data_IF_300636453370
#
_entry.id   IF_300636453370
#
_cell.length_a   1.000
_cell.length_b   1.000
_cell.length_c   1.000
_cell.angle_alpha   90.00
_cell.angle_beta   90.00
_cell.angle_gamma   90.00
#
_symmetry.space_group_name_H-M   'P 1'
#
loop_
_entity.id
_entity.type
_entity.pdbx_description
1 polymer ?
#
# COMPACT_ATOMS: atom_id res chain seq x y z
N UNK A 1 -1.78 19.80 -1.50
CA UNK A 1 -0.35 18.68 -1.28
C UNK A 1 0.00 18.60 -2.54
N UNK A 2 1.26 18.76 -2.49
CA UNK A 2 2.46 18.83 -4.12
C UNK A 2 2.93 17.45 -3.70
N UNK A 3 4.12 17.77 -5.22
CA UNK A 3 4.22 16.32 -5.57
C UNK A 3 5.65 15.90 -4.23
N UNK A 4 6.50 17.44 -3.64
CA UNK A 4 7.67 16.98 -2.66
C UNK A 4 6.89 16.53 -1.49
N UNK A 5 5.63 16.69 -0.94
CA UNK A 5 4.80 16.41 0.01
C UNK A 5 4.98 14.92 -0.17
N UNK A 6 4.41 14.33 -1.65
CA UNK A 6 4.20 13.25 -1.81
C UNK A 6 5.20 12.50 -1.66
N UNK A 7 6.51 12.44 -2.14
CA UNK A 7 8.00 11.89 -2.15
C UNK A 7 7.86 11.70 -0.83
N UNK A 8 8.26 12.48 0.00
CA UNK A 8 8.45 12.76 1.88
C UNK A 8 7.66 11.33 2.51
N UNK A 9 6.24 11.58 2.27
CA UNK A 9 5.12 10.76 2.26
C UNK A 9 5.81 9.25 2.02
N UNK A 10 6.17 9.01 0.93
CA UNK A 10 6.67 7.72 -0.04
C UNK A 10 7.60 7.19 0.66
N UNK A 11 9.01 8.08 1.04
CA UNK A 11 10.15 7.73 1.65
C UNK A 11 10.24 6.99 3.26
N UNK A 12 8.50 7.37 3.83
CA UNK A 12 8.29 6.69 5.04
C UNK A 12 8.10 5.69 5.38
N UNK A 13 7.20 5.26 3.83
CA UNK A 13 6.80 3.73 3.68
C UNK A 13 7.81 2.85 3.73
N UNK A 14 7.84 1.37 4.78
CA UNK A 14 8.98 1.19 4.97
C UNK A 14 9.62 0.40 3.81
N UNK A 15 8.42 0.16 2.70
CA UNK A 15 8.57 -0.75 1.33
C UNK A 15 9.42 0.21 0.18
N UNK A 16 9.35 1.22 1.04
CA UNK A 16 10.21 2.03 -0.43
C UNK A 16 11.14 2.85 0.38
N UNK A 17 11.69 2.58 1.64
CA UNK A 17 12.83 3.54 2.70
C UNK A 17 14.29 3.48 1.66
N UNK A 18 14.17 2.58 0.84
CA UNK A 18 15.53 2.14 0.45
C UNK A 18 15.60 2.76 -1.00
N UNK A 19 14.53 3.43 -1.56
CA UNK A 19 14.67 4.00 -3.19
C UNK A 19 15.19 5.49 -3.06
N UNK A 20 15.52 5.76 -3.85
CA UNK A 20 16.30 6.65 -4.11
C UNK A 20 15.15 7.63 -4.53
N UNK A 21 15.23 8.80 -3.76
CA UNK A 21 14.24 10.02 -4.08
C UNK A 21 13.95 10.48 -5.33
N UNK A 22 14.72 10.28 -6.46
CA UNK A 22 14.58 11.03 -8.01
C UNK A 22 13.70 9.55 -8.20
N UNK A 23 13.91 8.24 -7.99
CA UNK A 23 13.29 7.31 -8.35
C UNK A 23 11.66 7.45 -7.96
N UNK A 24 11.38 7.97 -6.29
CA UNK A 24 10.32 8.50 -5.96
C UNK A 24 9.31 9.35 -6.11
N UNK A 25 10.36 10.82 -6.90
CA UNK A 25 9.57 11.47 -7.54
C UNK A 25 8.47 10.90 -9.04
N UNK A 26 9.29 10.35 -9.67
CA UNK A 26 9.08 9.29 -10.55
C UNK A 26 7.71 8.72 -10.78
N UNK A 27 8.13 7.95 -9.18
CA UNK A 27 6.23 6.76 -8.79
C UNK A 27 4.99 8.29 -8.73
N UNK A 28 5.57 8.83 -7.90
CA UNK A 28 4.54 9.80 -7.55
C UNK A 28 3.80 10.88 -8.65
N UNK A 29 4.86 11.28 -9.58
CA UNK A 29 4.51 11.81 -10.59
C UNK A 29 3.34 11.01 -11.21
N UNK A 30 3.95 9.25 -12.01
CA UNK A 30 2.55 8.82 -12.90
C UNK A 30 1.48 8.60 -12.03
N UNK A 31 1.42 8.49 -10.33
CA UNK A 31 0.29 8.35 -9.72
C UNK A 31 -0.34 8.58 -10.03
N UNK A 32 -1.76 8.04 -9.16
CA UNK A 32 -2.99 8.39 -9.42
C UNK A 32 -3.28 9.44 -7.92
N UNK A 33 -4.21 10.24 -7.83
CA UNK A 33 -4.53 10.88 -6.08
C UNK A 33 -6.29 10.59 -6.48
N UNK A 34 -6.16 9.58 -5.46
CA UNK A 34 -7.90 9.43 -5.21
C UNK A 34 -8.39 9.71 -3.84
N UNK A 35 -9.44 10.12 -4.07
CA UNK A 35 -10.21 10.39 -2.26
C UNK A 35 -11.67 9.90 -2.41
N UNK A 36 -11.54 9.30 -0.69
CA UNK A 36 -12.89 8.49 -0.90
C UNK A 36 -12.90 9.09 0.40
N UNK A 37 -14.91 8.89 0.23
CA UNK A 37 -15.82 9.50 1.04
C UNK A 37 -15.92 8.58 1.98
N UNK A 38 -16.39 9.18 3.23
CA UNK A 38 -16.32 8.32 4.77
C UNK A 38 -17.35 7.10 4.03
N UNK A 39 -16.85 5.82 4.89
CA UNK A 39 -17.67 4.83 4.87
C UNK A 39 -18.03 3.67 2.94
N UNK A 40 -16.52 4.76 2.09
CA UNK A 40 -16.54 3.95 0.95
C UNK A 40 -15.25 3.32 0.82
N UNK A 41 -15.71 1.99 0.50
CA UNK A 41 -14.05 0.90 0.02
C UNK A 41 -13.34 1.15 -0.76
N UNK A 42 -12.15 1.15 -0.45
CA UNK A 42 -10.80 1.41 -1.84
C UNK A 42 -11.17 0.04 -2.11
N UNK A 43 -11.12 -1.07 -1.62
CA UNK A 43 -11.27 -1.97 -2.37
C UNK A 43 -12.18 -3.31 -1.42
N UNK A 44 -12.58 -4.36 -1.60
CA UNK A 44 -13.48 -5.45 -0.93
C UNK A 44 -11.99 -6.68 -1.16
N UNK A 45 -12.52 -7.57 0.01
CA UNK A 45 -11.86 -8.93 0.30
C UNK A 45 -12.53 -10.24 -0.82
N UNK A 46 -11.07 -10.44 -1.13
CA UNK A 46 -11.78 -11.62 -2.35
C UNK A 46 -11.72 -10.79 -4.16
N UNK A 47 -11.64 -9.47 -3.88
CA UNK A 47 -11.38 -8.85 -5.07
C UNK A 47 -9.72 -8.91 -5.99
N UNK A 48 -9.92 -8.97 -7.35
CA UNK A 48 -8.26 -9.24 -7.89
C UNK A 48 -7.68 -7.62 -7.54
N UNK A 49 -7.09 -7.81 -7.46
CA UNK A 49 -5.62 -6.46 -6.89
C UNK A 49 -5.25 -5.92 -8.10
N UNK A 50 -5.26 -4.67 -8.34
CA UNK A 50 -5.05 -3.98 -9.35
C UNK A 50 -3.90 -2.67 -8.89
N UNK A 51 -3.58 -2.47 -7.85
CA UNK A 51 -3.20 -1.00 -7.06
C UNK A 51 -3.30 -1.40 -5.64
N UNK A 52 -2.08 -0.52 -5.31
CA UNK A 52 -1.61 -0.32 -3.81
C UNK A 52 -2.16 1.04 -3.03
N UNK A 53 -2.65 1.14 -2.51
CA UNK A 53 -3.18 2.85 -1.88
C UNK A 53 -2.06 3.50 -0.88
N UNK A 54 -1.23 4.23 -0.93
CA UNK A 54 -0.82 5.20 0.05
C UNK A 54 -1.58 6.21 0.26
N UNK A 55 -2.02 6.11 1.80
CA UNK A 55 -2.71 7.12 2.38
C UNK A 55 -1.41 8.29 2.76
N UNK A 56 -2.28 9.70 2.03
CA UNK A 56 -2.20 11.07 2.34
C UNK A 56 -2.38 11.36 3.67
N UNK A 57 -3.72 11.15 3.56
CA UNK A 57 -4.56 12.30 4.84
C UNK A 57 -5.48 11.68 4.96
N UNK A 58 -5.80 11.32 6.41
CA UNK A 58 -7.29 10.43 6.37
C UNK A 58 -6.94 9.18 6.94
N UNK A 59 -8.14 8.08 7.89
CA UNK A 59 -7.80 7.28 8.36
C UNK A 59 -9.20 6.03 7.17
N UNK A 60 -8.40 4.51 7.48
CA UNK A 60 -9.15 4.24 7.41
C UNK A 60 -9.13 2.39 8.10
N UNK A 61 -10.34 1.53 7.85
CA UNK A 61 -10.32 0.62 8.63
C UNK A 61 -10.00 -0.84 7.45
N UNK A 62 -9.11 -1.77 8.41
CA UNK A 62 -8.70 -2.87 7.25
C UNK A 62 -9.81 -3.82 7.97
N UNK A 63 -10.74 -4.55 7.32
CA UNK A 63 -11.59 -5.78 7.81
C UNK A 63 -11.56 -6.87 6.81
N UNK A 64 -11.78 -7.93 7.91
CA UNK A 64 -11.72 -9.24 6.96
C UNK A 64 -12.93 -9.74 7.40
N UNK A 65 -13.33 -10.58 6.86
CA UNK A 65 -14.66 -11.67 6.67
C UNK A 65 -14.08 -13.03 7.59
N UNK A 66 -14.98 -12.99 9.18
CA UNK A 66 -15.03 -14.25 9.85
C UNK A 66 -15.76 -15.51 8.84
N UNK A 67 -15.75 -16.25 9.83
CA UNK A 67 -16.38 -17.45 9.67
C UNK A 67 -18.02 -17.93 9.61
N UNK A 68 -18.33 -16.81 10.10
CA UNK A 68 -19.64 -16.28 9.94
C UNK A 68 -20.59 -15.48 9.40
N UNK A 69 -19.71 -15.07 8.46
CA UNK A 69 -20.04 -13.66 7.46
C UNK A 69 -19.57 -11.93 7.90
N UNK A 70 -19.56 -12.39 8.97
CA UNK A 70 -19.06 -10.86 10.18
C UNK A 70 -17.97 -9.79 9.49
N UNK A 71 -18.06 -8.93 9.34
CA UNK A 71 -17.26 -8.10 9.23
C UNK A 71 -16.16 -8.11 10.48
N UNK A 72 -14.68 -7.60 10.44
CA UNK A 72 -13.88 -7.93 11.90
C UNK A 72 -12.76 -7.12 11.51
N UNK A 73 -12.95 -5.84 12.12
CA UNK A 73 -11.62 -4.78 12.06
C UNK A 73 -10.45 -5.38 12.48
N UNK A 74 -9.26 -5.09 12.09
CA UNK A 74 -8.10 -6.15 12.32
C UNK A 74 -7.14 -5.21 12.82
N UNK A 75 -7.49 -4.19 12.02
CA UNK A 75 -6.30 -2.62 11.75
C UNK A 75 -6.45 -1.77 11.89
N UNK A 76 -6.15 -0.32 11.53
CA UNK A 76 -6.56 1.04 11.13
C UNK A 76 -5.29 1.40 10.62
N UNK A 77 -5.46 2.13 9.37
CA UNK A 77 -4.49 2.38 8.78
C UNK A 77 -4.36 4.12 8.47
N UNK A 78 -3.60 4.84 8.68
CA UNK A 78 -3.37 6.25 8.46
C UNK A 78 -2.42 6.69 7.73
N UNK A 79 -1.76 8.35 7.31
CA UNK A 79 -0.91 8.96 6.88
C UNK A 79 0.30 8.42 6.72
N UNK A 80 1.19 8.00 5.52
CA UNK A 80 2.26 7.17 5.57
C UNK A 80 2.32 5.60 5.70
N UNK A 81 0.71 5.41 5.61
CA UNK A 81 0.47 3.25 5.28
C UNK A 81 0.35 3.20 4.16
N UNK A 82 1.07 2.52 3.79
CA UNK A 82 0.69 1.70 2.37
C UNK A 82 -0.63 0.47 2.06
N UNK A 83 -1.60 0.05 1.86
CA UNK A 83 -2.39 -0.67 1.81
C UNK A 83 -2.48 -1.26 0.12
N UNK A 84 -3.18 -2.72 0.23
CA UNK A 84 -2.98 -3.62 -1.16
C UNK A 84 -2.06 -3.98 -1.88
N UNK A 85 -0.80 -3.57 -0.97
CA UNK A 85 0.84 -3.94 -1.76
C UNK A 85 1.11 -6.21 -1.77
N UNK A 86 0.03 -6.18 -0.94
CA UNK A 86 0.20 -8.12 -1.10
C UNK A 86 -0.89 -8.51 -2.80
N UNK A 87 -1.92 -7.80 -2.60
CA UNK A 87 -1.89 -8.07 -3.68
C UNK A 87 -1.47 -8.42 -5.36
N UNK A 88 -0.76 -7.27 -5.61
CA UNK A 88 0.27 -6.48 -5.83
C UNK A 88 1.39 -7.24 -6.38
N UNK A 89 2.05 -7.35 -5.39
CA UNK A 89 3.28 -8.62 -4.85
C UNK A 89 3.20 -9.72 -5.12
N UNK A 90 1.90 -10.24 -4.34
CA UNK A 90 1.90 -12.09 -4.76
C UNK A 90 1.01 -12.42 -5.87
N UNK A 91 0.50 -11.49 -6.33
CA UNK A 91 -0.44 -11.90 -7.59
C UNK A 91 -1.79 -12.57 -6.91
N UNK A 92 -2.00 -12.37 -6.00
CA UNK A 92 -3.43 -12.94 -5.09
C UNK A 92 -4.44 -12.52 -4.68
N UNK A 93 -5.99 -12.57 -4.81
CA UNK A 93 -6.80 -11.59 -4.51
C UNK A 93 -7.00 -10.63 -3.16
N UNK A 94 -7.77 -9.98 -2.88
CA UNK A 94 -7.71 -8.99 -1.81
C UNK A 94 -7.60 -9.94 -0.52
N UNK A 95 -7.00 -9.39 0.75
CA UNK A 95 -6.58 -10.32 1.71
C UNK A 95 -7.64 -9.90 2.93
N UNK A 96 -8.28 -8.83 2.36
CA UNK A 96 -8.97 -7.79 3.41
C UNK A 96 -9.81 -6.72 2.86
N UNK A 97 -10.97 -6.32 2.94
CA UNK A 97 -11.59 -5.35 2.57
C UNK A 97 -10.89 -3.78 3.65
N UNK A 98 -10.35 -2.67 2.62
CA UNK A 98 -10.32 -1.60 3.46
C UNK A 98 -11.43 -0.02 3.12
N UNK A 99 -12.21 0.15 4.32
CA UNK A 99 -13.16 1.11 4.23
C UNK A 99 -12.29 2.36 4.84
N UNK A 100 -12.73 3.67 3.93
CA UNK A 100 -12.40 5.21 4.90
C UNK A 100 -13.66 5.31 5.65
N UNK A 101 -13.09 5.87 7.16
CA UNK A 101 -13.43 6.18 8.21
C UNK A 101 -13.63 7.65 8.44
N UNK A 102 -13.01 8.03 7.28
CA UNK A 102 -13.45 9.70 7.06
C UNK A 102 -13.33 9.53 5.64
N UNK A 103 -13.06 11.42 5.66
CA UNK A 103 -12.64 11.89 4.21
C UNK A 103 -10.95 11.06 3.91
N UNK A 104 -10.95 10.38 3.10
CA UNK A 104 -9.07 9.56 2.46
C UNK A 104 -9.23 10.17 1.59
N UNK A 105 -7.60 10.65 1.34
CA UNK A 105 -7.27 11.06 0.36
C UNK A 105 -5.61 10.04 0.42
N UNK A 106 -5.80 9.64 -1.10
CA UNK A 106 -4.80 8.60 -1.31
C UNK A 106 -3.91 8.65 -2.55
N UNK A 107 -2.50 7.98 -2.56
CA UNK A 107 -2.12 8.00 -4.01
C UNK A 107 -1.87 6.64 -3.91
N UNK A 108 -2.79 6.69 -5.42
CA UNK A 108 -2.68 4.76 -6.38
C UNK A 108 -2.20 4.84 -7.11
N UNK A 109 -1.18 3.56 -6.48
CA UNK A 109 -0.08 2.83 -7.27
C UNK A 109 -0.49 1.91 -8.26
N UNK A 110 -0.59 1.92 -9.48
CA UNK A 110 -1.37 0.32 -9.97
C UNK A 110 -0.16 -0.11 -10.51
N UNK A 111 -0.73 -1.53 -10.58
CA UNK A 111 0.57 -2.98 -10.60
C UNK A 111 1.33 -2.95 -11.86
N UNK A 112 0.25 -1.80 -13.21
CA UNK A 112 1.34 -1.82 -14.14
C UNK A 112 2.65 -1.18 -13.81
N UNK A 113 2.28 0.39 -13.29
CA UNK A 113 3.29 1.61 -12.66
C UNK A 113 4.11 0.91 -11.91
N UNK A 114 3.83 -0.40 -10.97
CA UNK A 114 4.82 -0.54 -10.18
C UNK A 114 5.73 -1.83 -10.71
N UNK A 115 5.10 -2.35 -11.27
CA UNK A 115 6.36 -3.38 -12.45
C UNK A 115 6.94 -2.75 -13.71
N UNK A 116 6.41 -1.66 -14.10
CA UNK A 116 7.39 -0.39 -15.18
C UNK A 116 8.39 0.11 -14.28
N UNK A 117 8.31 0.58 -13.29
CA UNK A 117 9.53 1.13 -12.41
C UNK A 117 10.32 0.13 -12.26
N UNK A 118 9.60 -1.24 -11.83
CA UNK A 118 11.29 -2.23 -11.49
C UNK A 118 11.65 -2.60 -12.86
N UNK A 119 11.35 -2.45 -14.04
CA UNK A 119 11.87 -2.97 -14.98
C UNK A 119 12.76 -1.78 -15.52
N UNK A 120 12.39 -0.40 -15.47
CA UNK A 120 13.63 0.34 -16.06
C UNK A 120 14.22 0.92 -14.75
N UNK A 121 14.06 0.61 -13.40
CA UNK A 121 14.87 0.87 -12.43
C UNK A 121 15.11 -1.00 -11.86
N UNK A 122 15.73 -1.66 -12.15
CA UNK A 122 15.65 -3.20 -10.83
C UNK A 122 16.56 -2.95 -9.44
N UNK A 123 16.68 -1.80 -9.62
CA UNK A 123 17.31 -1.51 -8.26
C UNK A 123 16.17 -1.14 -6.90
N UNK A 124 14.59 -1.14 -7.66
CA UNK A 124 14.02 -1.30 -6.96
C UNK A 124 13.29 -2.15 -6.73
N UNK A 125 13.13 -3.15 -7.62
CA UNK A 125 12.39 -4.12 -7.07
C UNK A 125 13.58 -5.43 -5.97
N UNK A 126 14.83 -5.03 -5.94
CA UNK A 126 15.83 -5.75 -5.02
C UNK A 126 15.27 -4.93 -3.49
N UNK A 127 15.66 -3.30 -3.65
CA UNK A 127 15.13 -3.06 -1.91
C UNK A 127 14.00 -3.90 -1.45
N UNK A 128 12.58 -3.40 -2.16
CA UNK A 128 11.36 -4.43 -2.17
C UNK A 128 11.75 -5.56 -1.73
N UNK A 129 12.68 -6.20 -1.98
CA UNK A 129 12.64 -7.56 -1.73
C UNK A 129 13.27 -7.76 -0.42
N UNK A 130 14.65 -6.99 0.02
CA UNK A 130 15.07 -6.67 1.05
C UNK A 130 13.85 -6.62 1.94
N UNK A 131 13.33 -5.48 1.92
CA UNK A 131 12.28 -5.29 2.79
C UNK A 131 11.38 -6.28 3.32
N UNK A 132 11.34 -7.00 2.48
CA UNK A 132 9.96 -8.42 2.70
C UNK A 132 10.91 -9.16 3.61
N UNK A 133 12.07 -9.64 3.34
CA UNK A 133 13.07 -10.85 3.58
C UNK A 133 12.85 -10.27 5.23
N UNK A 134 13.69 -9.19 5.31
CA UNK A 134 13.69 -8.27 6.46
C UNK A 134 12.27 -8.31 7.82
N UNK A 135 11.06 -8.04 6.93
CA UNK A 135 10.19 -8.70 7.66
C UNK A 135 9.96 -9.83 8.03
N UNK A 136 10.05 -11.04 6.97
CA UNK A 136 9.94 -12.37 6.97
C UNK A 136 10.80 -12.96 8.51
N UNK A 137 12.54 -12.93 8.51
CA UNK A 137 13.44 -12.64 9.57
C UNK A 137 12.66 -12.10 10.45
N UNK A 138 12.31 -11.48 10.55
CA UNK A 138 11.66 -10.53 12.05
C UNK A 138 10.60 -11.22 12.88
N UNK A 139 9.29 -11.80 11.84
CA UNK A 139 8.55 -12.50 12.01
C UNK A 139 8.64 -13.80 12.65
N UNK A 140 9.84 -14.46 11.97
CA UNK A 140 10.13 -15.79 12.41
C UNK A 140 10.95 -15.74 13.68
N UNK A 141 11.29 -15.17 14.30
CA UNK A 141 12.34 -14.10 15.71
C UNK A 141 11.38 -14.61 16.68
N UNK A 142 10.31 -13.66 16.23
CA UNK A 142 8.70 -13.58 17.10
C UNK A 142 8.34 -15.06 17.36
N UNK A 143 8.34 -16.05 16.51
CA UNK A 143 7.53 -17.00 16.64
C UNK A 143 8.64 -18.28 17.18
N UNK A 144 9.82 -18.24 17.73
CA UNK A 144 10.75 -18.37 18.51
C UNK A 144 10.28 -18.89 19.49
#
# INVERSE_FOLDING_TARGET
>A
MGLEQEVEILRRIPLFQNIEPSKLKLMAFASERVTFAEGTALFDQGEEGDAAYIVLDGTADVRVTGERGEAITVAQVGANDIVGEIAILCDVPRTASVVATGELTTLKITKELFFRMVHDFPQIGVEVMRVLAHRLETTTRQLR
#
